data_IF_210014248776
#
_entry.id   IF_210014248776
#
_cell.length_a   1.000
_cell.length_b   1.000
_cell.length_c   1.000
_cell.angle_alpha   90.00
_cell.angle_beta   90.00
_cell.angle_gamma   90.00
#
_symmetry.space_group_name_H-M   'P 1'
#
loop_
_entity.id
_entity.type
_entity.pdbx_description
1 polymer ?
#
# COMPACT_ATOMS: atom_id res chain seq x y z
N UNK A 1 12.33 -36.79 55.02
CA UNK A 1 11.59 -35.77 54.01
C UNK A 1 12.67 -35.26 52.84
N UNK A 2 11.90 -34.98 51.93
CA UNK A 2 12.72 -34.93 50.67
C UNK A 2 13.44 -33.32 50.51
N UNK A 3 15.28 -33.94 50.02
CA UNK A 3 15.67 -32.78 49.43
C UNK A 3 15.17 -32.20 48.26
N UNK A 4 15.58 -30.75 47.81
CA UNK A 4 16.03 -30.58 46.49
C UNK A 4 16.25 -28.80 46.42
N UNK A 5 16.95 -28.61 46.24
CA UNK A 5 17.75 -27.03 45.16
C UNK A 5 17.19 -27.49 43.79
N UNK A 6 17.25 -27.08 42.28
CA UNK A 6 17.53 -25.32 42.41
C UNK A 6 16.42 -24.37 40.64
N UNK A 7 16.76 -23.50 40.60
CA UNK A 7 16.96 -23.18 39.74
C UNK A 7 16.86 -21.66 39.24
N UNK A 8 17.79 -21.49 38.42
CA UNK A 8 18.63 -20.14 38.05
C UNK A 8 17.42 -19.07 36.79
N UNK A 9 17.32 -17.90 36.88
CA UNK A 9 17.10 -17.41 35.47
C UNK A 9 17.42 -16.04 35.40
N UNK A 10 18.61 -15.68 35.27
CA UNK A 10 19.03 -14.45 34.89
C UNK A 10 18.42 -13.57 33.82
N UNK A 11 17.71 -12.34 34.34
CA UNK A 11 17.27 -11.06 32.99
C UNK A 11 18.39 -10.09 32.82
N UNK A 12 19.12 -10.12 32.18
CA UNK A 12 19.64 -8.49 32.07
C UNK A 12 19.96 -8.64 29.97
N UNK A 13 19.49 -8.36 29.45
CA UNK A 13 20.18 -7.24 28.02
C UNK A 13 19.72 -6.00 27.97
N UNK A 14 19.69 -4.79 27.96
CA UNK A 14 19.37 -3.33 27.27
C UNK A 14 19.16 -3.73 26.38
N UNK A 15 18.31 -3.34 25.66
CA UNK A 15 18.34 -3.13 23.81
C UNK A 15 17.62 -1.37 23.25
N UNK A 16 18.28 -0.59 23.08
CA UNK A 16 17.97 1.09 22.95
C UNK A 16 17.40 0.81 21.60
N UNK A 17 16.11 0.99 20.85
CA UNK A 17 15.95 1.86 19.50
C UNK A 17 15.34 3.00 19.87
N UNK A 18 15.68 3.96 19.21
CA UNK A 18 14.80 5.16 19.45
C UNK A 18 13.99 5.23 18.00
N UNK A 19 12.48 5.44 18.24
CA UNK A 19 11.86 5.69 16.83
C UNK A 19 10.46 6.67 17.43
N UNK A 20 10.73 8.06 16.70
CA UNK A 20 10.22 9.46 16.90
C UNK A 20 8.68 9.71 16.82
N UNK A 21 7.50 10.03 17.16
CA UNK A 21 6.93 10.54 17.18
C UNK A 21 5.85 10.82 15.69
N UNK A 22 5.01 9.90 15.46
CA UNK A 22 3.85 10.12 14.72
C UNK A 22 2.27 9.58 15.28
N UNK A 23 1.53 10.66 15.76
CA UNK A 23 0.12 10.07 16.08
C UNK A 23 -1.06 10.00 14.36
N UNK A 24 -1.36 8.28 14.91
CA UNK A 24 -2.65 7.97 14.00
C UNK A 24 -3.76 8.33 14.43
N UNK A 25 -4.78 9.12 13.70
CA UNK A 25 -6.07 9.46 14.26
C UNK A 25 -7.17 8.39 13.60
N UNK A 26 -7.88 8.07 14.34
CA UNK A 26 -9.19 6.96 13.59
C UNK A 26 -10.14 7.65 14.15
N UNK A 27 -11.16 7.98 13.02
CA UNK A 27 -12.20 8.96 13.76
C UNK A 27 -13.45 7.35 12.70
N UNK A 28 -14.18 7.56 14.24
CA UNK A 28 -15.53 6.22 14.27
C UNK A 28 -16.48 7.16 13.72
N UNK A 29 -16.88 7.11 12.71
CA UNK A 29 -18.61 7.01 12.20
C UNK A 29 -19.58 6.00 11.93
N UNK A 30 -20.29 5.78 13.31
CA UNK A 30 -21.87 5.50 13.60
C UNK A 30 -22.46 5.16 14.04
N UNK A 31 -23.49 5.62 14.29
CA UNK A 31 -24.86 5.26 15.68
C UNK A 31 -25.02 4.30 15.69
N UNK A 32 -25.07 3.65 16.63
CA UNK A 32 -25.92 2.83 17.77
C UNK A 32 -25.45 1.89 18.74
N UNK A 33 -25.93 2.03 19.70
CA UNK A 33 -25.35 0.95 20.92
C UNK A 33 -24.18 0.09 21.34
N UNK A 34 -23.40 0.96 22.34
CA UNK A 34 -22.85 0.76 23.65
C UNK A 34 -22.17 -0.99 23.63
N UNK A 35 -20.95 -0.39 23.65
CA UNK A 35 -19.74 -0.91 24.52
C UNK A 35 -18.83 0.11 24.44
N UNK A 36 -18.86 0.82 25.49
CA UNK A 36 -17.98 2.22 25.32
C UNK A 36 -16.78 2.05 26.61
N UNK A 37 -15.72 1.96 25.78
CA UNK A 37 -14.01 1.94 26.21
C UNK A 37 -13.95 3.37 25.90
N UNK A 38 -13.96 4.70 27.06
CA UNK A 38 -13.74 5.48 27.64
C UNK A 38 -11.89 5.07 27.13
N UNK A 39 -11.27 6.36 26.52
CA UNK A 39 -9.52 6.16 27.02
C UNK A 39 -9.62 8.18 27.22
N UNK A 40 -9.45 8.66 28.21
CA UNK A 40 -9.10 10.10 28.29
C UNK A 40 -7.64 10.79 28.36
N UNK A 41 -7.81 11.88 27.08
CA UNK A 41 -6.57 11.79 26.92
C UNK A 41 -6.09 13.49 28.41
N UNK A 42 -5.41 12.82 29.17
CA UNK A 42 -4.26 13.61 29.62
C UNK A 42 -2.89 13.61 29.37
N UNK A 43 -2.84 14.72 29.07
CA UNK A 43 -1.01 15.29 28.65
C UNK A 43 -0.35 14.59 29.77
N UNK A 44 0.49 13.16 29.83
CA UNK A 44 1.61 12.88 30.19
C UNK A 44 2.19 12.10 29.03
N UNK A 45 3.60 12.12 28.83
CA UNK A 45 4.36 11.11 28.49
C UNK A 45 3.74 9.96 28.00
N UNK A 46 4.10 9.51 26.48
CA UNK A 46 4.17 8.23 25.78
C UNK A 46 5.50 7.23 26.14
N UNK A 47 5.79 6.63 27.27
CA UNK A 47 6.45 5.26 26.91
C UNK A 47 6.00 4.50 27.56
N UNK A 48 4.81 3.43 27.36
CA UNK A 48 4.61 2.38 28.14
C UNK A 48 3.80 1.23 26.92
N UNK A 49 3.12 1.85 25.81
CA UNK A 49 2.22 1.02 24.58
C UNK A 49 3.46 0.25 23.77
N UNK A 50 4.16 0.05 24.19
CA UNK A 50 4.61 -1.10 23.43
C UNK A 50 4.96 -2.86 24.36
N UNK A 51 3.71 -2.94 24.64
CA UNK A 51 4.06 -4.16 25.59
C UNK A 51 2.71 -4.93 25.14
N UNK A 52 2.31 -4.97 23.74
CA UNK A 52 1.15 -5.55 23.28
C UNK A 52 1.68 -5.72 21.65
N UNK A 53 3.40 -6.16 21.32
CA UNK A 53 3.61 -6.61 20.48
C UNK A 53 3.16 -8.00 20.35
N UNK A 54 2.42 -8.76 19.67
CA UNK A 54 2.18 -10.15 19.56
C UNK A 54 4.13 -10.72 18.97
N UNK A 55 4.23 -11.55 20.18
CA UNK A 55 5.65 -11.73 19.84
C UNK A 55 5.47 -13.14 18.94
N UNK A 56 4.65 -13.02 17.64
CA UNK A 56 4.27 -13.79 16.54
C UNK A 56 5.22 -12.67 15.43
N UNK A 57 6.12 -12.91 14.72
CA UNK A 57 6.52 -12.35 14.08
C UNK A 57 5.64 -11.78 13.15
N UNK A 58 6.14 -9.92 13.14
CA UNK A 58 5.33 -8.66 12.09
C UNK A 58 5.87 -9.42 11.09
N UNK A 59 5.01 -9.48 10.23
CA UNK A 59 4.71 -10.56 8.84
C UNK A 59 4.44 -9.26 8.23
N UNK A 60 5.31 -9.22 7.47
CA UNK A 60 5.60 -7.91 6.17
C UNK A 60 4.09 -8.20 5.02
N UNK A 61 3.84 -7.51 4.32
CA UNK A 61 2.81 -7.38 3.92
C UNK A 61 3.08 -7.42 2.11
N UNK A 62 2.80 -8.62 1.86
CA UNK A 62 3.02 -7.94 0.18
C UNK A 62 2.23 -6.91 -0.30
N UNK A 63 3.85 -5.78 -0.83
CA UNK A 63 4.05 -4.44 -1.30
C UNK A 63 3.79 -4.41 -2.88
N UNK A 64 3.06 -4.02 -3.43
CA UNK A 64 2.81 -3.84 -4.88
C UNK A 64 2.42 -2.41 -5.76
N UNK A 65 2.97 -2.52 -6.75
CA UNK A 65 2.64 -1.18 -7.69
C UNK A 65 1.95 -1.84 -8.51
N UNK A 66 0.88 -1.43 -9.12
CA UNK A 66 0.27 -0.60 -10.44
C UNK A 66 0.29 0.60 -10.86
N UNK A 67 0.32 0.82 -12.53
CA UNK A 67 0.20 1.57 -12.97
C UNK A 67 -0.16 1.21 -14.47
N UNK A 68 -0.27 2.05 -15.49
CA UNK A 68 -1.11 1.99 -16.80
C UNK A 68 0.35 3.22 -17.40
N UNK A 69 1.08 2.74 -18.13
CA UNK A 69 1.76 4.05 -18.77
C UNK A 69 2.23 3.86 -20.18
N UNK A 70 2.62 4.87 -21.49
CA UNK A 70 2.75 5.47 -22.45
C UNK A 70 4.55 4.83 -22.77
N UNK A 71 4.82 4.85 -24.22
CA UNK A 71 5.71 4.74 -24.39
C UNK A 71 7.07 5.58 -24.07
N UNK A 72 6.61 6.57 -23.88
CA UNK A 72 7.39 6.99 -22.88
C UNK A 72 7.54 7.15 -21.45
N UNK A 73 6.98 6.16 -20.77
CA UNK A 73 6.50 6.08 -19.09
C UNK A 73 5.20 6.91 -18.91
N UNK A 74 5.00 7.92 -19.81
CA UNK A 74 3.58 9.18 -19.11
C UNK A 74 2.84 8.36 -18.59
N UNK A 75 2.03 8.70 -17.46
CA UNK A 75 0.87 8.23 -16.87
C UNK A 75 -0.54 9.00 -16.32
N UNK A 76 -0.12 10.48 -17.07
CA UNK A 76 -1.03 11.61 -17.34
C UNK A 76 -0.63 12.70 -17.63
N UNK A 77 -1.58 13.26 -18.08
CA UNK A 77 -1.63 14.68 -18.47
C UNK A 77 -2.71 15.84 -17.81
N UNK A 78 -2.55 16.93 -16.98
CA UNK A 78 -3.15 17.79 -16.87
C UNK A 78 -4.09 17.24 -15.38
N UNK A 79 -3.61 16.24 -14.87
CA UNK A 79 -4.36 15.84 -13.91
C UNK A 79 -5.33 14.57 -14.45
N UNK A 80 -5.31 13.88 -15.46
CA UNK A 80 -6.07 13.08 -16.19
C UNK A 80 -5.54 11.90 -16.79
N UNK A 81 -5.85 10.81 -17.07
CA UNK A 81 -5.19 10.00 -18.13
C UNK A 81 -5.73 10.19 -19.77
N UNK A 82 -4.81 10.24 -20.38
CA UNK A 82 -4.89 10.76 -21.62
C UNK A 82 -5.03 9.97 -22.77
N UNK A 83 -5.78 8.64 -22.35
CA UNK A 83 -6.45 7.76 -22.68
C UNK A 83 -7.32 7.16 -21.82
N UNK A 84 -8.92 6.48 -22.83
CA UNK A 84 -9.67 6.23 -22.10
C UNK A 84 -9.85 4.54 -22.31
N UNK A 85 -10.03 2.96 -21.32
CA UNK A 85 -9.49 1.88 -21.73
C UNK A 85 -10.42 1.04 -20.84
N UNK A 86 -11.79 0.94 -21.00
CA UNK A 86 -12.39 0.45 -19.87
C UNK A 86 -12.06 -0.99 -19.65
N UNK A 87 -11.15 -1.84 -20.43
CA UNK A 87 -10.78 -3.09 -20.18
C UNK A 87 -9.54 -3.39 -19.48
N UNK A 88 -8.57 -1.76 -19.46
CA UNK A 88 -7.40 -2.08 -18.56
C UNK A 88 -7.76 -1.21 -17.30
N UNK A 89 -8.56 -0.44 -17.07
CA UNK A 89 -9.40 0.22 -16.15
C UNK A 89 -10.15 -1.06 -15.14
N UNK A 90 -10.86 -1.83 -15.70
CA UNK A 90 -11.30 -3.31 -15.23
C UNK A 90 -10.16 -3.92 -14.64
N UNK A 91 -9.11 -4.26 -15.75
CA UNK A 91 -8.30 -4.80 -14.77
C UNK A 91 -7.42 -4.00 -13.47
N UNK A 92 -7.09 -3.01 -13.69
CA UNK A 92 -7.06 -2.30 -12.27
C UNK A 92 -8.07 -2.42 -11.10
N UNK A 93 -9.24 -2.41 -11.80
CA UNK A 93 -9.89 -2.67 -10.52
C UNK A 93 -10.55 -4.07 -10.08
N UNK A 94 -10.05 -4.45 -10.48
CA UNK A 94 -10.25 -6.48 -10.53
C UNK A 94 -8.98 -6.78 -10.05
N UNK A 95 -7.93 -6.39 -10.03
CA UNK A 95 -6.30 -6.47 -9.42
C UNK A 95 -6.00 -6.37 -8.32
N UNK A 96 -6.56 -4.72 -8.20
CA UNK A 96 -6.58 -4.29 -6.66
C UNK A 96 -7.50 -4.18 -5.66
N UNK A 97 -8.60 -4.75 -6.01
CA UNK A 97 -10.09 -5.07 -5.04
C UNK A 97 -10.03 -6.51 -4.49
N UNK A 98 -9.44 -7.52 -5.45
CA UNK A 98 -9.73 -8.64 -5.19
C UNK A 98 -9.17 -9.05 -3.83
N UNK A 99 -9.52 -9.84 -3.14
CA UNK A 99 -8.98 -10.41 -1.81
C UNK A 99 -8.97 -11.84 -1.96
N UNK A 100 -8.01 -12.99 -1.09
CA UNK A 100 -8.19 -14.18 -0.91
C UNK A 100 -9.33 -14.90 -0.22
N UNK A 101 -9.53 -14.16 0.80
CA UNK A 101 -10.58 -14.49 1.76
C UNK A 101 -11.57 -13.57 2.00
N UNK A 102 -12.90 -13.93 2.20
CA UNK A 102 -14.35 -13.09 2.71
C UNK A 102 -13.90 -12.11 4.26
N UNK A 103 -13.97 -10.85 4.13
CA UNK A 103 -13.84 -10.13 4.97
C UNK A 103 -12.12 -9.89 4.99
N UNK A 104 -11.35 -10.56 4.03
CA UNK A 104 -9.77 -9.58 4.04
C UNK A 104 -10.15 -8.05 3.21
N UNK A 105 -9.63 -7.41 3.16
CA UNK A 105 -8.73 -5.93 2.79
C UNK A 105 -7.80 -5.92 2.17
N UNK A 106 -7.86 -5.18 1.02
CA UNK A 106 -6.43 -4.68 0.47
C UNK A 106 -5.94 -3.31 1.08
N UNK A 107 -4.96 -2.74 1.31
CA UNK A 107 -4.83 -1.22 1.28
C UNK A 107 -4.28 -0.34 -0.21
N UNK A 108 -5.10 0.65 -0.35
CA UNK A 108 -4.27 1.60 -1.43
C UNK A 108 -3.65 2.78 -0.50
N UNK A 109 -2.33 2.96 -1.43
CA UNK A 109 -1.63 3.73 -1.14
C UNK A 109 -1.71 4.70 -2.05
N UNK A 110 -2.31 6.36 -2.19
CA UNK A 110 -2.13 7.19 -2.64
C UNK A 110 -1.37 8.54 -2.41
N UNK A 111 -0.64 9.14 -3.65
CA UNK A 111 -0.13 10.49 -3.51
C UNK A 111 -1.40 11.68 -3.47
N UNK A 112 -1.51 12.80 -2.72
CA UNK A 112 -2.38 13.68 -2.72
C UNK A 112 -2.65 14.35 -4.53
N UNK A 113 -1.56 14.20 -4.86
CA UNK A 113 -2.20 14.68 -6.28
C UNK A 113 -2.78 14.24 -6.66
N UNK A 114 -3.07 12.62 -6.80
CA UNK A 114 -3.24 11.18 -7.90
C UNK A 114 -4.73 11.00 -6.71
N UNK A 115 -4.64 11.23 -5.64
CA UNK A 115 -6.10 11.15 -5.07
C UNK A 115 -7.33 12.29 -5.77
N UNK A 116 -6.38 13.30 -5.66
CA UNK A 116 -7.85 14.69 -6.53
C UNK A 116 -7.44 14.75 -7.29
N UNK A 117 -7.04 13.84 -8.41
CA UNK A 117 -7.50 13.81 -10.24
C UNK A 117 -8.67 12.80 -9.88
N UNK A 118 -8.92 11.70 -9.38
CA UNK A 118 -9.95 10.99 -9.53
C UNK A 118 -11.48 11.63 -8.98
N UNK A 119 -12.25 10.90 -9.97
CA UNK A 119 -13.54 11.31 -9.57
C UNK A 119 -13.86 10.44 -8.33
N UNK A 120 -15.05 11.29 -7.49
CA UNK A 120 -15.75 10.31 -6.53
C UNK A 120 -16.31 8.72 -6.43
N UNK A 121 -16.63 9.24 -8.03
CA UNK A 121 -17.63 7.58 -8.20
C UNK A 121 -16.53 6.69 -8.56
N UNK A 122 -14.88 6.49 -8.83
CA UNK A 122 -14.28 5.76 -8.29
C UNK A 122 -14.16 5.19 -6.89
N UNK A 123 -14.10 5.98 -6.00
CA UNK A 123 -14.57 5.21 -4.75
C UNK A 123 -15.27 4.02 -4.80
N UNK A 124 -16.43 4.68 -5.19
CA UNK A 124 -17.59 3.37 -4.73
C UNK A 124 -17.48 2.07 -5.77
N UNK A 125 -16.65 2.05 -6.76
CA UNK A 125 -16.35 0.99 -7.59
C UNK A 125 -14.94 -0.02 -6.82
N UNK A 126 -14.34 0.50 -5.76
CA UNK A 126 -13.48 -0.13 -5.15
C UNK A 126 -13.60 -0.76 -3.85
N UNK A 127 -14.44 -2.19 -3.94
CA UNK A 127 -15.06 -1.75 -2.83
C UNK A 127 -13.55 -3.51 -1.50
N UNK A 128 -13.56 -3.71 -0.73
CA UNK A 128 -12.65 -4.26 0.16
C UNK A 128 -11.22 -3.48 0.42
N UNK A 129 -11.27 -2.20 -0.04
CA UNK A 129 -10.42 -0.87 0.04
C UNK A 129 -10.43 -0.02 1.48
N UNK A 130 -8.91 -0.12 2.17
CA UNK A 130 -8.48 0.78 2.74
C UNK A 130 -7.69 2.02 2.04
N UNK A 131 -8.08 3.17 2.21
CA UNK A 131 -7.51 4.05 0.84
C UNK A 131 -6.56 5.02 2.82
N UNK A 132 -5.24 5.41 1.53
CA UNK A 132 -4.30 5.97 2.83
C UNK A 132 -3.82 6.63 2.01
N UNK A 133 -4.10 8.11 2.33
CA UNK A 133 -3.68 9.14 1.79
C UNK A 133 -2.18 9.73 1.83
N UNK A 134 -0.65 10.15 1.04
CA UNK A 134 -0.15 10.73 1.64
C UNK A 134 0.25 11.94 1.17
N UNK A 135 0.53 12.98 2.13
CA UNK A 135 0.50 14.33 1.73
C UNK A 135 0.97 14.97 3.42
N UNK A 136 1.97 15.91 2.75
CA UNK A 136 2.48 16.68 4.12
C UNK A 136 1.83 18.23 3.93
N UNK A 137 0.86 18.29 3.39
CA UNK A 137 0.12 19.45 3.21
C UNK A 137 -1.32 19.60 3.75
N UNK A 138 -2.16 18.63 3.48
CA UNK A 138 -3.36 17.98 4.04
C UNK A 138 -3.18 18.34 5.84
N UNK A 139 -4.12 18.98 6.81
CA UNK A 139 -4.10 18.35 8.04
C UNK A 139 -5.31 17.45 8.38
N UNK A 140 -6.17 17.12 7.68
CA UNK A 140 -7.29 16.07 7.80
C UNK A 140 -7.71 15.35 6.81
N UNK A 141 -7.75 14.25 7.14
CA UNK A 141 -8.16 12.79 6.21
C UNK A 141 -9.30 13.31 5.42
N UNK A 142 -8.58 13.02 3.72
CA UNK A 142 -9.76 13.56 2.85
C UNK A 142 -11.12 13.18 2.80
N UNK A 143 -12.34 13.11 2.06
CA UNK A 143 -13.56 12.34 1.91
C UNK A 143 -13.06 11.49 1.29
N UNK A 144 -14.09 10.64 1.55
CA UNK A 144 -13.32 8.52 0.99
C UNK A 144 -11.98 7.99 1.72
N UNK A 145 -11.17 8.80 1.93
CA UNK A 145 -9.66 7.95 2.25
C UNK A 145 -10.28 7.71 3.89
N UNK A 146 -9.58 6.58 4.27
CA UNK A 146 -9.67 6.15 5.65
C UNK A 146 -8.27 6.64 6.92
N UNK A 147 -7.57 7.05 5.91
CA UNK A 147 -6.01 7.42 6.89
C UNK A 147 -5.27 8.95 6.01
N UNK A 148 -4.75 9.43 6.59
CA UNK A 148 -3.75 10.68 6.05
C UNK A 148 -2.60 10.22 6.90
N UNK A 149 -1.36 9.91 6.11
CA UNK A 149 -0.11 9.98 6.37
C UNK A 149 0.67 10.86 5.64
N UNK A 150 2.03 11.56 6.55
CA UNK A 150 2.55 12.45 5.73
C UNK A 150 4.00 11.86 4.94
N UNK A 151 4.24 10.66 4.97
CA UNK A 151 5.14 9.57 4.79
C UNK A 151 5.16 8.53 4.09
N UNK A 152 5.48 7.68 3.03
CA UNK A 152 5.23 6.57 2.95
C UNK A 152 5.42 5.44 4.07
N UNK A 153 6.51 5.62 4.57
CA UNK A 153 6.80 4.15 5.91
C UNK A 153 5.96 4.63 6.91
N UNK A 154 5.14 5.48 6.96
CA UNK A 154 4.20 5.33 7.81
C UNK A 154 2.95 4.56 7.71
N UNK A 155 2.45 5.53 6.41
CA UNK A 155 1.34 4.57 5.42
C UNK A 155 1.55 3.04 5.35
N UNK A 156 2.39 2.28 5.02
CA UNK A 156 3.10 0.90 5.22
C UNK A 156 3.04 0.66 6.43
N UNK A 157 3.20 1.13 7.41
CA UNK A 157 3.33 0.79 8.85
C UNK A 157 1.93 0.36 9.22
N UNK A 158 1.07 1.32 8.69
CA UNK A 158 -0.28 1.12 9.12
C UNK A 158 -0.65 -0.33 9.08
N UNK A 159 -0.15 -0.80 8.24
CA UNK A 159 -1.08 -2.39 7.85
C UNK A 159 -0.12 -3.65 8.70
N UNK A 160 0.80 -2.97 9.43
CA UNK A 160 1.27 -3.72 10.85
C UNK A 160 0.43 -3.64 12.47
N UNK A 161 -0.71 -2.71 12.25
CA UNK A 161 -0.98 -2.19 13.33
C UNK A 161 -2.45 -3.20 13.39
N UNK A 162 -2.70 -3.44 15.19
CA UNK A 162 -4.08 -3.72 15.37
C UNK A 162 -5.16 -2.72 14.86
N UNK A 163 -6.61 -3.16 14.38
CA UNK A 163 -6.63 -4.15 13.81
C UNK A 163 -6.16 -4.29 12.02
N UNK A 164 -5.62 -3.45 11.59
CA UNK A 164 -5.26 -3.54 10.36
C UNK A 164 -4.39 -4.68 9.80
N UNK A 165 -3.56 -5.08 11.32
CA UNK A 165 -2.79 -6.50 10.46
C UNK A 165 -3.81 -7.59 10.12
N UNK A 166 -4.76 -7.31 10.69
CA UNK A 166 -5.33 -9.10 11.05
C UNK A 166 -6.18 -8.53 9.28
N UNK A 167 -6.80 -7.62 9.03
CA UNK A 167 -7.85 -7.27 7.79
C UNK A 167 -6.81 -6.89 6.66
N UNK A 168 -5.77 -6.34 6.64
CA UNK A 168 -4.63 -6.11 5.14
C UNK A 168 -3.97 -7.43 4.52
N UNK A 169 -4.68 -8.05 3.34
CA UNK A 169 -3.75 -9.10 2.96
C UNK A 169 -2.47 -8.60 2.01
N UNK A 170 -2.92 -7.15 1.80
CA UNK A 170 -2.19 -6.53 0.35
C UNK A 170 -2.04 -5.28 0.10
N UNK A 171 -0.77 -4.50 0.11
CA UNK A 171 -0.61 -3.23 -0.33
C UNK A 171 -0.54 -2.64 -1.42
N UNK A 172 -1.34 -1.99 -2.11
CA UNK A 172 -1.35 -1.72 -3.64
C UNK A 172 -0.82 -0.01 -3.70
N UNK A 173 0.39 0.39 -4.30
CA UNK A 173 0.21 1.66 -4.46
C UNK A 173 0.33 1.96 -5.34
N UNK A 174 -0.75 3.01 -5.93
CA UNK A 174 -1.52 3.51 -7.26
C UNK A 174 -1.23 4.58 -7.84
N UNK A 175 -0.37 4.88 -7.47
CA UNK A 175 0.11 6.97 -7.58
C UNK A 175 0.32 7.45 -6.60
N UNK A 176 0.72 8.96 -7.20
CA UNK A 176 1.61 9.40 -8.37
C UNK A 176 3.08 9.04 -8.72
N UNK A 177 3.97 9.90 -9.12
CA UNK A 177 5.61 9.50 -9.35
C UNK A 177 6.17 9.24 -8.21
N UNK A 178 6.14 10.20 -7.32
CA UNK A 178 6.37 10.19 -6.02
C UNK A 178 6.57 8.62 -5.12
N UNK A 179 5.30 8.36 -4.73
CA UNK A 179 5.02 7.42 -4.09
C UNK A 179 5.18 6.12 -4.71
N UNK A 180 5.03 6.06 -6.50
CA UNK A 180 5.77 4.58 -6.88
C UNK A 180 7.03 4.80 -6.84
N UNK A 181 8.38 6.06 -6.79
CA UNK A 181 9.59 6.13 -6.53
C UNK A 181 9.60 5.89 -4.97
N UNK A 182 9.19 5.90 -3.78
CA UNK A 182 9.49 5.43 -2.69
C UNK A 182 9.54 3.86 -2.42
N UNK A 183 7.64 3.80 -2.90
CA UNK A 183 7.77 2.12 -3.23
C UNK A 183 8.30 1.16 -4.07
N UNK A 184 9.55 1.50 -4.69
CA UNK A 184 10.42 0.78 -5.78
C UNK A 184 11.54 0.59 -5.16
N UNK A 185 11.62 2.12 -4.28
CA UNK A 185 12.96 1.66 -3.25
C UNK A 185 12.50 0.60 -2.01
N UNK A 186 11.57 0.12 -1.92
CA UNK A 186 11.37 -0.13 -0.46
C UNK A 186 10.93 -1.78 -0.45
N UNK A 187 12.20 -2.15 0.30
CA UNK A 187 12.51 -3.71 0.78
C UNK A 187 11.36 -4.68 0.57
N UNK A 188 10.02 -4.29 1.12
CA UNK A 188 8.61 -4.99 0.98
C UNK A 188 8.09 -5.25 -0.20
N UNK A 189 8.20 -4.35 -1.61
CA UNK A 189 7.92 -3.95 -2.97
C UNK A 189 8.26 -5.70 -3.83
N UNK A 190 7.81 -6.20 -3.53
CA UNK A 190 7.75 -7.52 -4.34
C UNK A 190 7.08 -7.43 -6.15
N UNK A 191 6.38 -7.19 -6.47
CA UNK A 191 5.72 -7.16 -7.88
C UNK A 191 5.37 -5.04 -8.25
N UNK A 192 5.51 -5.14 -9.74
CA UNK A 192 5.06 -3.82 -10.54
C UNK A 192 4.33 -4.36 -11.42
N UNK A 193 3.02 -4.47 -11.30
CA UNK A 193 2.40 -4.42 -12.95
C UNK A 193 2.31 -3.13 -13.31
N UNK A 194 2.45 -3.26 -14.61
CA UNK A 194 2.31 -2.52 -15.60
C UNK A 194 1.84 -2.47 -17.00
N UNK A 195 0.54 -1.63 -17.32
CA UNK A 195 0.39 -2.29 -18.37
C UNK A 195 0.85 -1.27 -19.04
N UNK A 196 2.00 -1.74 -20.28
CA UNK A 196 2.09 -1.02 -21.39
C UNK A 196 1.29 -0.54 -22.01
N UNK A 197 1.13 0.55 -22.19
CA UNK A 197 0.32 1.18 -23.56
C UNK A 197 1.22 1.34 -24.70
N UNK A 198 0.86 0.97 -25.80
CA UNK A 198 1.74 1.04 -27.02
C UNK A 198 1.30 1.83 -27.99
N UNK A 199 1.08 3.07 -27.26
CA UNK A 199 0.79 4.65 -28.02
C UNK A 199 1.85 5.84 -27.61
N UNK A 200 1.90 6.80 -28.19
CA UNK A 200 2.60 7.69 -27.50
C UNK A 200 1.56 9.14 -27.26
N UNK A 201 1.43 9.62 -26.29
CA UNK A 201 0.73 10.57 -25.40
C UNK A 201 1.41 11.55 -25.06
N UNK A 202 1.04 13.18 -24.84
CA UNK A 202 1.56 13.93 -24.70
C UNK A 202 0.99 14.02 -22.89
N UNK A 203 2.56 13.98 -21.94
CA UNK A 203 2.26 13.60 -20.44
C UNK A 203 3.10 15.03 -19.97
N UNK A 204 2.72 15.20 -18.69
CA UNK A 204 3.12 16.10 -17.73
C UNK A 204 3.76 14.87 -16.20
N UNK A 205 3.05 13.73 -16.23
CA UNK A 205 3.44 12.91 -15.12
C UNK A 205 4.19 11.95 -15.36
N UNK A 206 4.91 11.90 -14.71
CA UNK A 206 5.85 10.40 -15.70
C UNK A 206 6.09 8.49 -14.75
N UNK A 207 5.94 7.72 -15.15
CA UNK A 207 6.42 6.54 -14.05
C UNK A 207 7.52 6.65 -13.94
N UNK A 208 8.34 6.39 -13.22
CA UNK A 208 9.97 6.55 -12.40
C UNK A 208 10.29 4.92 -12.92
N UNK A 209 11.56 5.47 -13.66
CA UNK A 209 12.29 4.40 -13.98
C UNK A 209 12.39 3.85 -12.67
N UNK A 210 12.84 2.11 -13.13
CA UNK A 210 13.55 1.36 -11.88
C UNK A 210 14.35 0.06 -13.36
N UNK A 211 15.15 -0.40 -12.11
CA UNK A 211 16.14 -1.18 -12.26
C UNK A 211 15.50 -2.75 -12.51
N UNK A 212 15.72 -3.07 -14.01
CA UNK A 212 15.05 -4.71 -14.99
C UNK A 212 16.20 -5.39 -14.43
N UNK A 213 17.63 -5.17 -13.84
CA UNK A 213 18.13 -6.00 -13.50
C UNK A 213 16.92 -6.36 -11.85
N UNK A 214 16.62 -6.17 -11.11
CA UNK A 214 15.94 -6.13 -9.64
C UNK A 214 14.73 -6.48 -10.36
N UNK A 215 14.09 -5.99 -10.65
CA UNK A 215 12.90 -6.53 -11.38
C UNK A 215 12.68 -6.62 -12.48
N UNK A 216 12.86 -8.47 -12.94
CA UNK A 216 12.46 -9.33 -14.07
C UNK A 216 10.98 -9.19 -14.42
N UNK A 217 10.93 -9.22 -15.54
CA UNK A 217 9.73 -9.06 -16.53
C UNK A 217 9.39 -10.74 -16.27
N UNK A 218 8.19 -11.11 -15.90
CA UNK A 218 7.61 -12.30 -16.09
C UNK A 218 7.00 -13.09 -17.28
N UNK A 219 7.65 -13.79 -18.20
CA UNK A 219 6.54 -14.32 -19.14
C UNK A 219 5.25 -14.58 -19.48
N UNK A 220 4.65 -15.02 -18.04
CA UNK A 220 3.45 -15.49 -17.87
C UNK A 220 3.36 -14.87 -16.28
N UNK A 221 2.52 -14.64 -15.67
CA UNK A 221 2.24 -14.47 -14.61
C UNK A 221 0.43 -14.68 -14.00
N UNK A 222 0.09 -15.37 -12.98
CA UNK A 222 -1.06 -16.17 -12.69
C UNK A 222 -2.01 -15.23 -12.35
N UNK A 223 -3.58 -15.29 -13.35
CA UNK A 223 -4.32 -14.08 -13.44
C UNK A 223 -4.21 -12.86 -14.46
N UNK A 224 -2.91 -12.69 -15.03
CA UNK A 224 -2.79 -11.39 -15.62
C UNK A 224 -2.97 -11.97 -17.47
N UNK A 225 -3.93 -11.59 -18.17
CA UNK A 225 -3.69 -11.91 -19.22
C UNK A 225 -2.05 -11.50 -20.47
N UNK A 226 -1.74 -12.36 -21.34
CA UNK A 226 -0.63 -12.33 -21.75
C UNK A 226 -0.69 -12.01 -23.19
N UNK A 227 -1.67 -11.52 -24.13
CA UNK A 227 -2.19 -11.42 -24.91
C UNK A 227 -2.30 -9.63 -24.95
N UNK A 228 -2.05 -9.18 -26.08
CA UNK A 228 -2.43 -7.91 -26.62
C UNK A 228 -3.37 -7.89 -26.18
N UNK A 229 -3.83 -6.53 -25.92
CA UNK A 229 -5.15 -6.14 -25.53
C UNK A 229 -5.37 -4.81 -26.82
N UNK A 230 -6.30 -4.46 -28.04
CA UNK A 230 -6.62 -3.17 -28.74
C UNK A 230 -8.28 -2.63 -28.15
N UNK A 231 -8.38 -1.71 -27.84
CA UNK A 231 -9.32 -1.14 -27.64
C UNK A 231 -9.44 0.58 -27.87
N UNK A 232 -10.46 1.43 -28.67
CA UNK A 232 -10.44 2.99 -29.60
C UNK A 232 -8.93 3.11 -30.23
N UNK A 233 -8.67 2.00 -30.73
CA UNK A 233 -7.36 2.25 -31.70
C UNK A 233 -5.94 2.38 -31.03
N UNK A 234 -6.32 1.97 -29.60
CA UNK A 234 -4.51 1.78 -28.38
C UNK A 234 -4.49 0.92 -28.54
N UNK A 235 -3.19 0.19 -28.60
CA UNK A 235 -2.95 -1.02 -28.17
C UNK A 235 -2.14 -1.07 -26.74
N UNK A 236 -2.25 -2.30 -26.45
CA UNK A 236 -1.62 -2.14 -24.67
C UNK A 236 -1.30 -3.90 -24.11
N UNK A 237 -0.58 -4.01 -23.42
CA UNK A 237 -0.30 -5.55 -22.98
C UNK A 237 -0.05 -5.52 -20.99
N UNK A 238 -0.98 -6.12 -20.64
CA UNK A 238 -0.48 -6.27 -19.39
C UNK A 238 0.82 -7.13 -18.63
N UNK A 239 1.62 -6.33 -18.16
CA UNK A 239 2.67 -6.86 -17.67
C UNK A 239 3.36 -6.63 -16.24
N UNK A 240 3.95 -8.14 -15.36
CA UNK A 240 4.27 -8.16 -14.67
C UNK A 240 5.55 -8.61 -14.17
N UNK A 241 6.04 -7.48 -13.13
CA UNK A 241 7.93 -7.36 -12.96
C UNK A 241 8.14 -7.97 -11.58
N UNK A 242 9.13 -8.52 -11.44
CA UNK A 242 8.87 -9.63 -9.88
C UNK A 242 9.92 -9.19 -9.05
N UNK A 243 10.52 -8.94 -8.37
CA UNK A 243 11.82 -8.61 -7.47
C UNK A 243 12.50 -9.60 -7.28
N UNK A 244 13.49 -10.01 -7.76
CA UNK A 244 14.66 -10.82 -7.55
C UNK A 244 15.20 -10.47 -6.12
N UNK A 245 14.82 -11.67 -5.24
CA UNK A 245 15.65 -11.57 -4.39
C UNK A 245 17.26 -11.79 -4.41
N UNK A 246 17.74 -11.14 -4.05
CA UNK A 246 19.22 -11.56 -4.48
C UNK A 246 19.66 -12.28 -3.04
N UNK A 247 20.03 -13.66 -3.63
CA UNK A 247 20.53 -14.94 -2.48
C UNK A 247 21.57 -14.16 -1.66
N UNK A 248 21.37 -13.74 -0.22
CA UNK A 248 22.52 -14.40 -0.07
C UNK A 248 23.64 -15.31 0.41
N UNK A 249 23.99 -15.32 -1.03
CA UNK A 249 25.59 -16.06 -1.04
C UNK A 249 26.39 -15.88 0.42
#
# INVERSE_FOLDING_TARGET
>A
MVDRHPQINTYHTKCNILYYRSRIYLLNNTKSSETTLQLSVNHTVIPSIVSAMCADKVQRKPLRLIAAACNNMGIGQNGQLPWHLPTEFKFFLDTTTNVSQPGRMNMMVWGRGCWFSNPDSLFSMLPNVLHVVLSTTLSTVPEHAHFLCQDFDSGVSLALLQPLCDLVETIWVVGGPQVYQEALMHPWCDLVYLTDIMADFHCDVFFPQFDRSIFRKQERFPGVPNEIQEENGVTFKFEVFKREICGAE
#
